data_IF_818561407562
#
_entry.id   IF_818561407562
#
_cell.length_a   1.000
_cell.length_b   1.000
_cell.length_c   1.000
_cell.angle_alpha   90.00
_cell.angle_beta   90.00
_cell.angle_gamma   90.00
#
_symmetry.space_group_name_H-M   'P 1'
#
loop_
_entity.id
_entity.type
_entity.pdbx_description
1 polymer ?
#
# COMPACT_ATOMS: atom_id res chain seq x y z
N UNK A 1 8.30 0.57 -20.20
CA UNK A 1 8.02 -0.18 -19.30
C UNK A 1 6.50 0.75 -18.37
N UNK A 2 5.56 -0.28 -18.12
CA UNK A 2 4.51 0.67 -17.67
C UNK A 2 4.53 1.21 -16.30
N UNK A 3 4.34 2.61 -16.15
CA UNK A 3 3.98 3.29 -15.28
C UNK A 3 3.90 3.06 -14.06
N UNK A 4 4.08 2.93 -12.67
CA UNK A 4 3.50 2.67 -11.65
C UNK A 4 2.81 4.18 -10.81
N UNK A 5 1.21 3.88 -10.53
CA UNK A 5 0.28 5.04 -10.52
C UNK A 5 0.39 4.93 -8.92
N UNK A 6 0.36 6.07 -8.71
CA UNK A 6 -0.27 6.24 -7.15
C UNK A 6 -2.18 5.78 -7.17
N UNK A 7 -2.38 5.15 -6.14
CA UNK A 7 -3.72 4.73 -5.69
C UNK A 7 -3.43 3.27 -6.35
N UNK A 8 -2.86 2.69 -7.12
CA UNK A 8 -2.83 1.44 -7.69
C UNK A 8 -2.58 0.68 -6.77
N UNK A 9 -3.28 -1.12 -6.40
CA UNK A 9 -2.95 -1.80 -5.66
C UNK A 9 -2.38 -2.74 -6.56
N UNK A 10 -0.81 -3.15 -6.09
CA UNK A 10 -0.10 -4.19 -7.22
C UNK A 10 0.40 -5.07 -6.20
N UNK A 11 0.97 -6.72 -6.73
CA UNK A 11 1.40 -7.28 -5.50
C UNK A 11 3.33 -6.90 -5.80
N UNK A 12 3.43 -6.91 -4.65
CA UNK A 12 5.41 -6.74 -4.49
C UNK A 12 5.80 -8.09 -3.67
N UNK A 13 7.02 -8.11 -3.62
CA UNK A 13 7.61 -8.94 -3.10
C UNK A 13 8.17 -8.31 -1.49
N UNK A 14 7.88 -8.33 -0.60
CA UNK A 14 7.98 -7.84 0.56
C UNK A 14 9.54 -8.66 1.30
N UNK A 15 9.83 -9.40 0.83
CA UNK A 15 11.24 -10.13 1.55
C UNK A 15 12.46 -9.31 1.15
N UNK A 16 13.46 -9.26 2.16
CA UNK A 16 13.10 -10.14 2.93
C UNK A 16 12.55 -9.07 4.31
N UNK A 17 12.24 -9.70 5.00
CA UNK A 17 11.86 -8.61 6.56
C UNK A 17 12.05 -9.19 7.67
N UNK A 18 11.18 -8.70 8.86
CA UNK A 18 12.23 -8.67 10.25
C UNK A 18 11.00 -8.40 11.49
N UNK A 19 10.78 -9.48 12.16
CA UNK A 19 9.87 -9.23 13.42
C UNK A 19 8.23 -9.31 12.46
N UNK A 20 7.67 -8.42 13.15
CA UNK A 20 6.33 -8.38 12.83
C UNK A 20 5.62 -7.99 11.83
N UNK A 21 6.36 -7.68 10.58
CA UNK A 21 6.66 -7.11 9.30
C UNK A 21 6.12 -7.71 8.46
N UNK A 22 5.00 -7.75 7.62
CA UNK A 22 4.61 -8.26 6.61
C UNK A 22 5.64 -8.72 5.46
N UNK A 23 5.32 -10.59 5.36
CA UNK A 23 6.30 -11.06 4.54
C UNK A 23 5.61 -11.55 3.10
N UNK A 24 6.69 -12.02 2.24
CA UNK A 24 6.59 -12.74 0.95
C UNK A 24 5.86 -11.86 -0.26
N UNK A 25 4.70 -12.31 -1.04
CA UNK A 25 4.08 -11.37 -1.75
C UNK A 25 3.18 -11.08 -1.71
N UNK A 26 2.98 -9.97 -1.69
CA UNK A 26 1.69 -9.14 -0.65
C UNK A 26 0.97 -8.25 -1.80
N UNK A 27 0.16 -8.07 -1.42
CA UNK A 27 -0.63 -6.42 -2.08
C UNK A 27 -0.08 -5.47 -1.27
N UNK A 28 0.16 -4.08 -2.32
CA UNK A 28 0.85 -3.16 -1.44
C UNK A 28 -0.45 -2.30 -2.57
N UNK A 29 -0.51 -1.05 -1.35
CA UNK A 29 -1.29 0.00 -1.94
C UNK A 29 -0.32 1.08 -2.34
N UNK A 30 -0.06 1.51 -3.81
CA UNK A 30 1.23 2.45 -3.97
C UNK A 30 0.52 4.31 -3.25
N UNK A 31 1.42 4.36 -2.23
CA UNK A 31 0.87 5.72 -2.01
C UNK A 31 1.62 7.24 -2.67
N UNK A 32 3.10 6.87 -3.31
CA UNK A 32 3.71 8.01 -3.94
C UNK A 32 3.17 8.46 -5.12
N UNK A 33 3.40 9.89 -4.96
CA UNK A 33 3.02 10.31 -6.75
C UNK A 33 4.02 9.57 -8.31
N UNK A 34 3.45 9.74 -9.37
CA UNK A 34 3.98 8.63 -10.33
C UNK A 34 5.04 9.28 -10.68
N UNK A 35 5.57 10.74 -10.68
CA UNK A 35 6.74 11.70 -10.44
C UNK A 35 7.95 10.70 -9.72
N UNK A 36 7.46 11.09 -8.31
CA UNK A 36 8.31 10.83 -7.63
C UNK A 36 9.03 8.87 -7.65
N UNK A 37 8.02 7.72 -8.09
CA UNK A 37 7.99 6.49 -8.55
C UNK A 37 9.01 6.58 -9.69
N UNK A 38 8.86 7.53 -10.90
CA UNK A 38 9.31 7.63 -11.75
C UNK A 38 11.30 8.23 -11.62
N UNK A 39 11.07 8.86 -11.22
CA UNK A 39 12.51 9.68 -11.09
C UNK A 39 13.14 8.78 -9.81
N UNK A 40 13.09 8.42 -8.72
CA UNK A 40 13.80 7.80 -7.56
C UNK A 40 13.79 6.14 -8.14
N UNK A 41 13.17 5.56 -8.81
CA UNK A 41 13.34 3.75 -9.03
C UNK A 41 12.54 3.81 -7.76
N UNK A 42 11.91 3.82 -7.29
CA UNK A 42 11.09 3.49 -6.09
C UNK A 42 9.70 3.92 -6.02
N UNK A 43 8.86 3.05 -4.80
CA UNK A 43 7.97 3.58 -4.62
C UNK A 43 7.42 3.43 -2.69
N UNK A 44 6.87 4.14 -2.53
CA UNK A 44 6.32 4.65 -1.02
C UNK A 44 4.53 3.82 -1.20
N UNK A 45 4.79 2.89 -0.12
CA UNK A 45 3.56 1.78 -0.13
C UNK A 45 3.33 1.22 0.98
N UNK A 46 1.83 1.05 1.40
CA UNK A 46 1.56 0.39 2.46
C UNK A 46 1.20 -0.85 2.31
N UNK A 47 1.50 -1.89 3.05
CA UNK A 47 0.97 -2.85 3.17
C UNK A 47 -0.71 -3.39 3.45
N UNK A 48 -1.03 -4.53 2.05
CA UNK A 48 -2.84 -4.90 2.42
C UNK A 48 -2.42 -6.55 3.35
N UNK A 49 -3.63 -6.42 3.69
CA UNK A 49 -4.04 -7.77 4.57
C UNK A 49 -5.46 -7.88 4.64
N UNK A 50 -5.71 -9.56 4.04
CA UNK A 50 -7.10 -9.87 4.29
C UNK A 50 -7.61 -10.57 5.30
N UNK A 51 -6.84 -10.35 6.73
CA UNK A 51 -6.92 -10.77 8.06
C UNK A 51 -7.89 -9.55 8.50
N UNK A 52 -9.24 -9.89 8.77
CA UNK A 52 -10.28 -8.52 9.74
C UNK A 52 -8.98 -7.84 10.55
N UNK A 53 -9.24 -6.91 10.82
CA UNK A 53 -8.18 -5.80 11.55
C UNK A 53 -9.15 -5.47 12.50
N UNK A 54 -8.71 -5.49 14.11
CA UNK A 54 -9.69 -5.24 15.26
C UNK A 54 -9.48 -3.57 15.19
N UNK A 55 -8.14 -3.16 15.39
CA UNK A 55 -7.31 -1.64 15.03
C UNK A 55 -8.38 -1.03 13.75
N UNK A 56 -8.80 -0.04 14.05
CA UNK A 56 -9.62 0.79 13.22
C UNK A 56 -8.59 1.77 12.47
N UNK A 57 -8.77 3.00 11.72
CA UNK A 57 -8.18 4.32 11.76
C UNK A 57 -8.23 4.66 13.03
N UNK A 58 -6.63 5.28 13.29
CA UNK A 58 -5.79 5.55 11.74
C UNK A 58 -4.47 4.70 11.50
N UNK A 59 -4.77 3.33 11.97
CA UNK A 59 -4.21 1.84 12.05
C UNK A 59 -4.38 1.50 11.00
N UNK A 60 -5.29 0.96 10.44
CA UNK A 60 -5.79 0.20 9.55
C UNK A 60 -7.51 1.45 8.29
N UNK A 61 -7.07 0.82 7.10
CA UNK A 61 -8.11 1.52 6.84
C UNK A 61 -8.77 -0.03 5.63
N UNK A 62 -10.70 0.16 5.43
CA UNK A 62 -10.45 -1.11 4.21
C UNK A 62 -11.15 -0.36 3.08
N UNK A 63 -10.38 -1.18 2.11
CA UNK A 63 -10.33 -0.78 0.81
C UNK A 63 -11.54 -1.61 0.28
N UNK A 64 -12.26 -1.09 -0.82
CA UNK A 64 -13.39 -1.45 -1.55
C UNK A 64 -13.55 -1.37 -2.88
N UNK A 65 -12.27 -1.78 -3.81
CA UNK A 65 -12.39 -1.84 -4.69
C UNK A 65 -12.79 -3.35 -5.23
N UNK A 66 -13.63 -3.08 -6.37
CA UNK A 66 -14.46 -4.31 -6.54
C UNK A 66 -13.34 -5.62 -7.20
N UNK A 67 -12.04 -5.15 -7.91
CA UNK A 67 -11.27 -6.26 -8.19
C UNK A 67 -10.51 -6.88 -7.69
N UNK A 68 -11.00 -6.75 -6.44
CA UNK A 68 -9.87 -7.39 -5.37
C UNK A 68 -10.34 -8.66 -4.78
N UNK A 69 -9.93 -9.67 -4.84
CA UNK A 69 -10.66 -11.22 -4.82
C UNK A 69 -10.89 -11.45 -3.15
N UNK A 70 -9.87 -10.31 -2.48
CA UNK A 70 -11.03 -10.54 -0.90
C UNK A 70 -10.74 -9.43 -0.44
N UNK A 71 -11.88 -9.36 0.84
CA UNK A 71 -11.89 -8.46 1.61
C UNK A 71 -10.20 -7.93 2.40
N UNK A 72 -9.77 -6.38 2.10
CA UNK A 72 -8.82 -6.30 2.56
C UNK A 72 -9.04 -4.73 3.36
N UNK A 73 -7.66 -4.72 3.75
CA UNK A 73 -7.17 -3.37 4.96
C UNK A 73 -6.17 -2.93 4.52
N UNK A 74 -5.77 -1.62 4.19
CA UNK A 74 -4.29 -1.21 4.16
C UNK A 74 -3.93 -0.50 6.28
N UNK A 75 -2.52 -1.66 6.36
CA UNK A 75 -1.95 -1.40 7.11
C UNK A 75 -1.41 -0.26 7.37
N UNK A 76 -1.61 0.85 7.69
CA UNK A 76 -1.26 2.05 7.36
C UNK A 76 0.43 2.55 7.93
N UNK A 77 0.52 1.72 8.75
CA UNK A 77 1.78 1.56 9.82
C UNK A 77 2.52 0.94 9.18
N UNK A 78 2.43 0.68 7.92
CA UNK A 78 3.56 -0.93 7.41
C UNK A 78 3.43 -0.01 6.42
N UNK A 79 4.34 0.86 5.83
CA UNK A 79 4.64 1.86 4.99
C UNK A 79 6.29 1.49 5.16
N UNK A 80 6.03 1.38 3.63
CA UNK A 80 7.88 1.19 3.30
C UNK A 80 8.28 1.44 2.01
N UNK A 81 9.91 1.96 1.41
CA UNK A 81 10.01 1.93 0.12
C UNK A 81 10.63 0.63 -0.54
N UNK A 82 10.02 0.45 -1.34
CA UNK A 82 10.16 -0.72 -2.43
C UNK A 82 10.70 0.01 -3.47
N UNK A 83 11.65 -1.23 -4.07
CA UNK A 83 12.07 -0.89 -5.47
C UNK A 83 11.30 -1.31 -6.39
N UNK A 84 11.10 -0.41 -7.49
CA UNK A 84 10.11 -0.75 -8.33
C UNK A 84 10.35 -2.44 -8.96
N UNK A 85 11.17 -2.62 -8.58
CA UNK A 85 12.06 -4.50 -9.39
C UNK A 85 10.77 -4.95 -8.91
N UNK A 86 10.73 -4.70 -7.06
CA UNK A 86 9.88 -5.54 -5.99
C UNK A 86 8.10 -5.46 -6.49
N UNK A 87 8.20 -4.42 -7.61
CA UNK A 87 6.64 -4.31 -7.67
C UNK A 87 6.22 -4.90 -9.13
N UNK A 88 5.25 -5.99 -8.71
CA UNK A 88 4.38 -6.63 -9.95
C UNK A 88 3.31 -6.22 -10.75
N UNK A 89 2.41 -7.08 -11.00
CA UNK A 89 1.41 -6.89 -11.81
C UNK A 89 0.00 -5.73 -10.73
N UNK A 90 -0.34 -5.25 -11.30
CA UNK A 90 -2.00 -4.09 -10.65
C UNK A 90 -2.70 -4.93 -10.46
N UNK A 91 -3.47 -5.04 -9.21
CA UNK A 91 -4.69 -6.15 -9.00
C UNK A 91 -5.66 -4.75 -8.74
N UNK A 92 -5.77 -3.75 -8.62
CA UNK A 92 -6.69 -3.22 -8.58
C UNK A 92 -6.18 -1.78 -8.45
N UNK A 93 -7.34 -0.84 -8.25
CA UNK A 93 -7.24 0.67 -8.09
C UNK A 93 -7.99 0.72 -6.79
N UNK A 94 -7.35 1.64 -6.04
CA UNK A 94 -7.73 2.18 -5.01
C UNK A 94 -8.49 4.20 -5.36
N UNK A 95 -9.50 4.42 -4.74
CA UNK A 95 -10.38 5.43 -4.92
C UNK A 95 -9.24 7.06 -4.45
N UNK A 96 -9.45 7.70 -5.16
CA UNK A 96 -8.58 9.44 -4.39
C UNK A 96 -9.26 9.37 -3.13
N UNK A 97 -10.49 9.08 -2.55
CA UNK A 97 -10.82 8.84 -1.29
C UNK A 97 -10.36 8.25 -0.07
N UNK A 98 -10.15 6.80 -0.66
CA UNK A 98 -9.49 5.98 -0.08
C UNK A 98 -8.00 6.24 -0.20
N UNK A 99 -7.54 6.74 -0.64
CA UNK A 99 -5.81 7.17 -0.48
C UNK A 99 -5.44 8.38 0.14
N UNK A 100 -6.36 9.36 0.05
CA UNK A 100 -6.96 10.43 1.22
C UNK A 100 -6.68 9.85 2.51
N UNK A 101 -7.44 9.22 2.67
CA UNK A 101 -8.13 8.48 4.34
C UNK A 101 -6.88 7.80 4.57
N UNK A 102 -6.05 6.95 3.99
CA UNK A 102 -4.81 6.48 4.25
C UNK A 102 -3.32 7.53 4.26
N UNK A 103 -3.38 8.79 3.90
CA UNK A 103 -2.27 9.48 3.89
C UNK A 103 -3.08 10.08 4.87
N UNK A 104 -4.13 10.62 5.34
CA UNK A 104 -4.56 11.29 6.55
C UNK A 104 -4.68 10.43 8.28
N UNK A 105 -4.63 9.06 7.68
CA UNK A 105 -4.17 7.62 9.11
C UNK A 105 -2.62 8.25 9.25
N UNK A 106 -1.52 7.88 7.88
CA UNK A 106 -0.34 8.22 8.13
C UNK A 106 0.11 9.58 9.31
N UNK A 107 -0.65 10.64 8.93
CA UNK A 107 -0.50 11.47 9.85
C UNK A 107 -0.76 12.13 11.02
N UNK A 108 -1.56 11.56 11.37
CA UNK A 108 -2.23 11.14 12.77
C UNK A 108 -1.37 10.44 13.16
N UNK A 109 -0.49 9.33 12.71
CA UNK A 109 0.57 8.67 13.22
C UNK A 109 1.83 9.01 13.48
N UNK A 110 2.43 10.04 12.35
CA UNK A 110 3.67 10.44 12.48
C UNK A 110 3.87 12.10 12.29
N UNK A 111 2.67 12.92 11.77
CA UNK A 111 2.20 13.98 11.79
C UNK A 111 2.52 14.70 12.75
N UNK A 112 2.46 16.12 13.03
CA UNK A 112 2.49 17.29 14.26
C UNK A 112 1.16 17.70 14.53
#
# INVERSE_FOLDING_TARGET
>A
MARILRGEIRWADLNPVRGGEQAGKRPVLILSHDVFNERSGTVIAAALTSQPQRAAFPLTCELHAQELPKRSWVKISQIRTLSIERIGSRIARATPEEVARVVEGLNEIIGT
#
